data_IF_148708530647
#
_entry.id   IF_148708530647
#
_cell.length_a   1.000
_cell.length_b   1.000
_cell.length_c   1.000
_cell.angle_alpha   90.00
_cell.angle_beta   90.00
_cell.angle_gamma   90.00
#
_symmetry.space_group_name_H-M   'P 1'
#
loop_
_entity.id
_entity.type
_entity.pdbx_description
1 polymer ?
#
# COMPACT_ATOMS: atom_id res chain seq x y z
N UNK A 1 -6.90 0.03 -25.22
CA UNK A 1 -7.65 0.71 -24.34
C UNK A 1 -7.56 -0.23 -23.23
N UNK A 2 -7.06 0.04 -21.72
CA UNK A 2 -6.66 -0.91 -20.63
C UNK A 2 -7.81 -1.43 -19.98
N UNK A 3 -7.60 -3.03 -19.53
CA UNK A 3 -8.58 -3.59 -19.36
C UNK A 3 -8.84 -3.48 -17.78
N UNK A 4 -10.08 -3.26 -17.00
CA UNK A 4 -10.19 -2.92 -15.94
C UNK A 4 -9.95 -3.82 -14.74
N UNK A 5 -9.54 -5.04 -15.40
CA UNK A 5 -8.83 -6.05 -14.75
C UNK A 5 -6.93 -6.20 -14.54
N UNK A 6 -6.85 -5.17 -15.06
CA UNK A 6 -5.54 -4.82 -14.61
C UNK A 6 -5.20 -4.22 -13.26
N UNK A 7 -4.23 -5.55 -12.76
CA UNK A 7 -3.95 -5.08 -11.30
C UNK A 7 -2.36 -4.64 -11.52
N UNK A 8 -1.65 -3.82 -10.63
CA UNK A 8 -0.81 -3.84 -10.21
C UNK A 8 0.32 -5.19 -9.76
N UNK A 9 -0.63 -5.78 -8.91
CA UNK A 9 -0.14 -7.51 -8.69
C UNK A 9 0.32 -8.02 -10.29
N UNK A 10 -0.45 -8.23 -11.34
CA UNK A 10 0.19 -8.52 -12.51
C UNK A 10 1.28 -8.14 -13.32
N UNK A 11 1.06 -6.47 -13.17
CA UNK A 11 1.86 -5.79 -13.75
C UNK A 11 3.31 -5.49 -13.48
N UNK A 12 3.38 -5.64 -12.36
CA UNK A 12 4.63 -4.96 -11.41
C UNK A 12 4.30 -5.53 -9.63
N UNK A 13 4.79 -7.35 -9.93
CA UNK A 13 4.84 -7.87 -8.60
C UNK A 13 5.67 -7.21 -7.37
N UNK A 14 6.90 -6.60 -7.97
CA UNK A 14 7.91 -5.90 -6.59
C UNK A 14 7.21 -4.79 -5.76
N UNK A 15 6.86 -3.89 -6.99
CA UNK A 15 6.37 -3.00 -6.22
C UNK A 15 4.89 -3.29 -5.71
N UNK A 16 3.83 -4.20 -6.01
CA UNK A 16 2.79 -4.73 -5.23
C UNK A 16 3.28 -5.25 -3.94
N UNK A 17 4.56 -6.36 -3.73
CA UNK A 17 5.00 -6.99 -2.74
C UNK A 17 5.57 -5.44 -1.90
N UNK A 18 5.67 -4.54 -2.21
CA UNK A 18 6.40 -3.59 -1.32
C UNK A 18 5.20 -2.56 -0.77
N UNK A 19 3.76 -2.30 -1.58
CA UNK A 19 2.90 -1.49 -1.23
C UNK A 19 2.29 -2.57 0.23
N UNK A 20 2.39 -4.07 -0.19
CA UNK A 20 1.56 -4.45 0.33
C UNK A 20 2.55 -4.69 2.18
N UNK A 21 3.95 -4.90 2.01
CA UNK A 21 4.94 -4.28 3.29
C UNK A 21 4.84 -3.44 3.65
N UNK A 22 4.42 -2.00 2.91
CA UNK A 22 4.27 -0.87 4.22
C UNK A 22 2.88 -0.94 4.79
N UNK A 23 2.23 -1.45 4.59
CA UNK A 23 0.73 -1.50 4.79
C UNK A 23 0.78 -2.01 6.22
N UNK A 24 1.39 -3.55 6.23
CA UNK A 24 2.03 -4.23 7.07
C UNK A 24 2.52 -3.49 8.48
N UNK A 25 3.36 -2.46 7.41
CA UNK A 25 4.71 -2.07 8.89
C UNK A 25 3.63 -0.78 9.46
N UNK A 26 2.79 -0.25 8.75
CA UNK A 26 1.54 0.56 9.33
C UNK A 26 0.78 0.13 10.15
N UNK A 27 0.51 -1.26 10.34
CA UNK A 27 -0.36 -1.56 11.41
C UNK A 27 0.46 -2.59 12.79
N UNK A 28 1.27 -2.87 12.09
CA UNK A 28 2.59 -3.88 12.96
C UNK A 28 3.33 -2.21 14.37
N UNK A 29 3.69 -1.02 13.34
CA UNK A 29 3.99 -0.14 14.18
C UNK A 29 2.76 1.29 15.57
N UNK A 30 3.57 2.00 16.00
CA UNK A 30 2.88 3.28 16.67
C UNK A 30 3.12 4.18 15.85
N UNK A 31 2.67 4.68 15.12
CA UNK A 31 3.14 6.02 15.08
C UNK A 31 2.75 7.19 15.74
N UNK A 32 3.98 7.66 15.67
CA UNK A 32 3.77 9.41 17.02
C UNK A 32 4.44 10.43 16.21
N UNK A 33 4.08 10.56 14.45
CA UNK A 33 4.99 11.36 13.76
C UNK A 33 3.31 12.38 14.26
N UNK A 34 3.58 13.68 14.06
CA UNK A 34 3.26 14.31 14.88
C UNK A 34 2.24 15.14 13.94
N UNK A 35 2.61 15.10 12.17
CA UNK A 35 2.30 15.38 11.20
C UNK A 35 1.65 14.04 10.14
N UNK A 36 1.46 13.17 10.94
CA UNK A 36 1.20 11.77 9.90
C UNK A 36 -0.64 11.54 10.44
N UNK A 37 -1.38 11.03 10.13
CA UNK A 37 -2.68 10.65 10.11
C UNK A 37 -3.11 9.39 9.25
N UNK A 38 -4.10 9.09 9.68
CA UNK A 38 -4.68 7.67 8.86
C UNK A 38 -5.70 8.12 8.01
N UNK A 39 -5.62 8.05 6.92
CA UNK A 39 -7.22 8.45 6.26
C UNK A 39 -8.07 7.67 5.89
N UNK A 40 -9.65 7.88 5.89
CA UNK A 40 -10.62 7.04 5.29
C UNK A 40 -10.20 5.96 4.52
N UNK A 41 -10.83 5.11 4.68
CA UNK A 41 -10.72 4.15 3.42
C UNK A 41 -11.67 4.85 1.94
#
# INVERSE_FOLDING_TARGET
MFPASMTIADFDPELSEAINAERQRQEDHVELIASENYASP
#
